data_IF_217931905610
#
_entry.id   IF_217931905610
#
_cell.length_a   1.000
_cell.length_b   1.000
_cell.length_c   1.000
_cell.angle_alpha   90.00
_cell.angle_beta   90.00
_cell.angle_gamma   90.00
#
_symmetry.space_group_name_H-M   'P 1'
#
loop_
_entity.id
_entity.type
_entity.pdbx_description
1 polymer ?
#
# COMPACT_ATOMS: atom_id res chain seq x y z
N UNK A 1 -19.58 0.88 -15.07
CA UNK A 1 -18.77 2.47 -13.79
C UNK A 1 -17.73 2.69 -14.38
N UNK A 2 -18.06 3.92 -14.35
CA UNK A 2 -16.58 5.36 -14.69
C UNK A 2 -15.55 5.08 -14.42
N UNK A 3 -14.78 5.85 -15.20
CA UNK A 3 -13.64 5.64 -14.44
C UNK A 3 -13.15 6.46 -13.53
N UNK A 4 -13.64 7.50 -13.26
CA UNK A 4 -13.61 8.67 -12.00
C UNK A 4 -14.46 7.30 -11.03
N UNK A 5 -14.69 6.65 -10.84
CA UNK A 5 -15.92 5.73 -9.86
C UNK A 5 -14.60 4.53 -9.46
N UNK A 6 -13.99 4.11 -10.62
CA UNK A 6 -13.44 3.07 -10.69
C UNK A 6 -11.66 3.87 -9.84
N UNK A 7 -11.46 4.54 -10.05
CA UNK A 7 -10.25 5.29 -9.43
C UNK A 7 -10.56 5.72 -7.86
N UNK A 8 -12.05 6.08 -7.60
CA UNK A 8 -12.13 6.13 -5.92
C UNK A 8 -12.12 5.13 -5.55
N UNK A 9 -12.78 3.63 -6.22
CA UNK A 9 -13.00 2.67 -5.20
C UNK A 9 -11.48 1.83 -5.16
N UNK A 10 -10.66 1.91 -6.36
CA UNK A 10 -9.58 1.52 -5.69
C UNK A 10 -8.55 2.89 -4.31
N UNK A 11 -8.45 3.84 -4.64
CA UNK A 11 -7.98 4.48 -3.47
C UNK A 11 -8.62 4.69 -2.61
N UNK A 12 -10.09 4.16 -2.40
CA UNK A 12 -10.60 3.75 -0.99
C UNK A 12 -9.87 2.34 -0.52
N UNK A 13 -9.77 1.64 -1.31
CA UNK A 13 -9.60 0.47 -1.05
C UNK A 13 -8.12 0.34 -0.35
N UNK A 14 -7.36 1.20 -1.10
CA UNK A 14 -6.01 1.81 -0.25
C UNK A 14 -5.86 2.07 0.85
N UNK A 15 -6.73 3.25 1.00
CA UNK A 15 -6.73 3.33 2.37
C UNK A 15 -7.13 2.51 3.77
N UNK A 16 -8.67 1.61 2.93
CA UNK A 16 -8.57 0.36 3.79
C UNK A 16 -7.91 -0.57 4.17
N UNK A 17 -6.75 -0.39 3.28
CA UNK A 17 -5.69 -1.57 3.05
C UNK A 17 -4.61 -0.83 4.15
N UNK A 18 -4.44 0.34 4.47
CA UNK A 18 -3.34 1.08 5.66
C UNK A 18 -4.36 0.52 6.80
N UNK A 19 -5.47 0.57 6.76
CA UNK A 19 -6.38 0.68 8.24
C UNK A 19 -6.31 -0.83 8.86
N UNK A 20 -6.79 -2.19 8.01
CA UNK A 20 -6.07 -3.28 8.23
C UNK A 20 -5.33 -4.20 8.51
N UNK A 21 -3.76 -3.12 7.85
CA UNK A 21 -2.82 -3.30 8.17
C UNK A 21 -2.20 -2.43 9.67
N UNK A 22 -2.62 -1.26 10.05
CA UNK A 22 -2.57 -0.53 11.43
C UNK A 22 -3.30 -1.53 12.35
N UNK A 23 -4.86 -1.83 12.32
CA UNK A 23 -5.75 -2.92 12.75
C UNK A 23 -4.54 -4.13 13.08
N UNK A 24 -4.09 -4.99 12.30
CA UNK A 24 -2.95 -5.67 12.82
C UNK A 24 -1.65 -6.06 12.60
N UNK A 25 -1.48 -4.37 13.45
CA UNK A 25 -0.37 -4.14 14.08
C UNK A 25 1.34 -4.49 13.23
N UNK A 26 0.74 -4.57 11.85
CA UNK A 26 2.01 -4.49 11.12
C UNK A 26 2.60 -3.25 10.71
N UNK A 27 1.64 -2.56 11.05
CA UNK A 27 2.33 -0.35 10.53
C UNK A 27 1.74 0.10 12.09
N UNK A 28 2.17 1.79 12.27
CA UNK A 28 1.65 1.88 13.31
C UNK A 28 0.53 2.69 12.73
N UNK A 29 0.28 3.36 11.69
CA UNK A 29 -0.52 4.06 11.24
C UNK A 29 -0.27 4.41 9.91
N UNK A 30 -1.14 5.29 9.25
CA UNK A 30 -1.78 5.86 8.05
C UNK A 30 -0.11 6.66 7.98
N UNK A 31 0.12 7.27 8.72
CA UNK A 31 1.49 8.26 8.37
C UNK A 31 2.58 7.78 8.48
N UNK A 32 2.85 6.52 9.21
CA UNK A 32 4.31 5.30 8.96
C UNK A 32 4.31 5.59 7.69
N UNK A 33 3.01 4.85 7.00
CA UNK A 33 3.41 4.35 5.56
C UNK A 33 4.13 5.40 4.65
N UNK A 34 3.13 6.75 4.87
CA UNK A 34 3.53 8.00 4.24
C UNK A 34 4.95 8.11 4.20
N UNK A 35 5.46 8.06 6.27
CA UNK A 35 6.87 8.91 5.74
C UNK A 35 7.90 7.77 5.22
N UNK A 36 7.65 6.15 5.37
CA UNK A 36 8.27 5.63 4.71
C UNK A 36 8.78 5.68 3.49
N UNK A 37 7.81 5.68 2.58
CA UNK A 37 7.94 6.17 1.44
C UNK A 37 7.87 7.08 0.60
N UNK A 38 8.29 8.13 1.39
CA UNK A 38 8.37 9.82 0.88
C UNK A 38 7.23 10.26 0.52
N UNK A 39 6.02 10.04 0.66
CA UNK A 39 4.34 10.61 -0.09
C UNK A 39 4.29 11.99 1.01
N UNK A 40 3.79 12.80 0.36
CA UNK A 40 3.60 14.15 0.28
C UNK A 40 2.52 13.83 1.56
N UNK A 41 2.86 14.28 2.97
CA UNK A 41 1.89 14.11 3.95
C UNK A 41 0.65 15.00 3.74
N UNK A 42 0.43 16.23 3.32
CA UNK A 42 -0.63 17.68 2.88
C UNK A 42 -1.17 16.32 1.89
N UNK A 43 -0.86 16.04 0.78
CA UNK A 43 -1.26 15.42 -0.36
C UNK A 43 -1.80 14.07 0.00
N UNK A 44 -1.04 13.11 1.13
CA UNK A 44 -2.12 11.96 1.35
C UNK A 44 -3.07 12.60 2.47
N UNK A 45 -3.24 13.88 3.21
CA UNK A 45 -4.15 13.97 4.24
C UNK A 45 -5.16 14.42 2.98
N UNK A 46 -5.23 14.96 1.86
CA UNK A 46 -5.95 15.69 1.72
C UNK A 46 -6.95 14.50 0.47
N UNK A 47 -5.90 14.07 0.19
CA UNK A 47 -6.75 12.48 -0.64
C UNK A 47 -7.92 12.16 -0.12
N UNK A 48 -7.35 11.79 1.43
CA UNK A 48 -7.88 10.54 2.71
C UNK A 48 -8.92 11.57 2.86
N UNK A 49 -9.22 12.65 2.67
CA UNK A 49 -10.49 13.87 2.76
C UNK A 49 -11.59 13.92 1.71
N UNK A 50 -10.93 13.43 0.88
CA UNK A 50 -11.60 13.87 -0.71
C UNK A 50 -11.24 12.86 -1.59
N UNK A 51 -11.33 12.05 -2.05
CA UNK A 51 -10.91 10.64 -2.59
C UNK A 51 -10.81 11.15 -4.65
N UNK A 52 -11.70 12.00 -4.54
CA UNK A 52 -11.99 12.22 -5.80
C UNK A 52 -10.83 12.91 -6.17
N UNK A 53 -9.50 13.20 -5.50
CA UNK A 53 -8.44 14.01 -6.14
C UNK A 53 -7.41 13.40 -6.97
N UNK A 54 -6.71 13.89 -7.87
CA UNK A 54 -6.20 12.76 -8.81
C UNK A 54 -4.89 12.86 -8.41
N UNK A 55 -4.50 12.52 -7.24
CA UNK A 55 -2.95 12.97 -6.66
C UNK A 55 -2.72 11.27 -6.23
N UNK A 56 -3.43 10.49 -6.24
CA UNK A 56 -3.14 9.02 -5.90
C UNK A 56 -2.01 8.46 -7.13
N UNK A 57 -1.43 7.66 -6.60
CA UNK A 57 0.29 7.33 -7.68
C UNK A 57 0.36 6.21 -7.09
N UNK A 58 0.33 4.58 -8.34
CA UNK A 58 -0.21 3.60 -8.36
C UNK A 58 1.16 2.68 -7.82
N UNK A 59 2.34 3.84 -7.46
CA UNK A 59 3.34 3.25 -6.57
C UNK A 59 2.99 2.55 -5.56
N UNK A 60 2.18 3.69 -4.88
CA UNK A 60 1.43 3.16 -3.34
C UNK A 60 0.90 1.51 -3.43
N UNK A 61 0.27 1.61 -4.03
CA UNK A 61 -0.17 -0.32 -4.70
C UNK A 61 0.99 -0.97 -4.29
N UNK A 62 1.88 -0.79 -5.57
CA UNK A 62 2.96 -1.67 -5.57
C UNK A 62 4.02 -1.65 -3.96
N UNK A 63 4.00 -0.71 -3.63
CA UNK A 63 4.41 -0.55 -2.31
C UNK A 63 3.29 -1.94 -1.34
N UNK A 64 2.58 -1.78 -1.49
CA UNK A 64 1.23 -2.41 -0.16
C UNK A 64 1.60 -4.11 -0.66
N UNK A 65 1.71 -4.07 -2.32
CA UNK A 65 2.15 -5.59 -2.82
C UNK A 65 3.21 -6.37 -2.25
N UNK A 66 4.46 -5.37 -2.63
CA UNK A 66 5.40 -5.80 -2.70
C UNK A 66 6.23 -6.10 -1.18
N UNK A 67 6.03 -4.94 -0.09
CA UNK A 67 6.19 -5.33 0.99
C UNK A 67 5.27 -5.23 2.12
N UNK A 68 4.04 -5.51 1.62
CA UNK A 68 3.20 -6.03 2.76
C UNK A 68 2.44 -7.27 2.30
N UNK A 69 2.67 -7.40 1.26
CA UNK A 69 2.27 -9.12 0.90
C UNK A 69 0.29 -8.61 0.52
N UNK A 70 0.29 -7.54 0.44
CA UNK A 70 -1.50 -7.16 0.34
C UNK A 70 -1.86 -7.67 -1.28
N UNK A 71 -3.00 -8.40 -1.09
CA UNK A 71 -3.16 -9.06 -2.37
C UNK A 71 -3.99 -7.55 -3.81
N UNK A 72 -3.33 -8.21 -4.35
CA UNK A 72 -3.43 -6.85 -5.26
C UNK A 72 -5.15 -6.81 -5.68
N UNK A 73 -6.02 -8.19 -6.00
CA UNK A 73 -7.04 -8.44 -6.44
C UNK A 73 -8.15 -7.42 -5.17
N UNK A 74 -7.53 -7.48 -4.12
CA UNK A 74 -8.58 -6.89 -2.92
C UNK A 74 -7.91 -5.37 -3.18
N UNK A 75 -6.68 -4.88 -3.63
CA UNK A 75 -6.62 -3.54 -3.63
C UNK A 75 -7.54 -2.88 -4.95
N UNK A 76 -7.76 -3.72 -5.88
CA UNK A 76 -8.16 -3.11 -7.61
C UNK A 76 -9.57 -3.43 -6.74
N UNK A 77 -10.53 -4.51 -6.70
CA UNK A 77 -11.83 -4.91 -7.08
C UNK A 77 -12.17 -4.52 -5.29
N UNK A 78 -12.06 -4.58 -4.48
CA UNK A 78 -12.10 -5.08 -3.10
C UNK A 78 -12.72 -6.63 -2.38
N UNK A 79 -12.25 -7.11 -3.60
CA UNK A 79 -13.08 -8.88 -3.28
C UNK A 79 -11.31 -9.52 -3.47
N UNK A 80 -11.77 -10.49 -2.34
CA UNK A 80 -10.62 -11.43 -2.54
C UNK A 80 -10.38 -11.67 -0.98
N UNK A 81 -9.42 -12.22 -0.36
CA UNK A 81 -8.38 -12.49 0.76
C UNK A 81 -7.58 -11.01 0.74
N UNK A 82 -7.23 -10.00 1.95
CA UNK A 82 -6.77 -9.53 2.17
C UNK A 82 -5.17 -9.54 1.65
N UNK A 83 -4.24 -10.74 2.35
CA UNK A 83 -3.40 -10.91 2.19
C UNK A 83 -3.03 -12.05 0.43
N UNK A 84 -1.91 -11.66 0.32
CA UNK A 84 -1.98 -12.77 -0.69
C UNK A 84 -1.53 -14.30 -0.17
N UNK A 85 -1.99 -15.71 -0.95
CA UNK A 85 -1.87 -16.69 -0.52
C UNK A 85 -0.54 -17.27 0.27
N UNK A 86 -0.87 -18.27 1.22
CA UNK A 86 0.54 -18.45 2.12
C UNK A 86 1.00 -17.00 2.85
N UNK A 87 0.23 -15.92 3.26
CA UNK A 87 1.03 -14.98 3.34
C UNK A 87 -0.16 -14.61 4.59
N UNK A 88 0.02 -14.60 5.73
CA UNK A 88 -0.77 -13.54 7.01
C UNK A 88 0.12 -12.97 8.05
N UNK A 89 -0.95 -12.10 8.70
CA UNK A 89 -0.71 -10.81 9.17
C UNK A 89 0.86 -11.15 10.50
N UNK A 90 1.11 -12.01 10.49
CA UNK A 90 2.31 -12.14 11.89
C UNK A 90 3.10 -12.61 10.77
N UNK A 91 3.10 -13.30 9.52
CA UNK A 91 4.49 -13.49 8.53
C UNK A 91 4.80 -11.94 7.99
N UNK A 92 3.74 -11.33 7.50
CA UNK A 92 3.70 -9.79 6.98
C UNK A 92 4.90 -8.95 8.36
N UNK A 93 4.53 -8.65 9.20
CA UNK A 93 4.85 -8.42 10.45
C UNK A 93 6.37 -8.81 10.88
N UNK A 94 6.77 -10.04 10.68
CA UNK A 94 8.27 -10.72 10.76
C UNK A 94 8.90 -10.16 9.53
N UNK A 95 8.38 -10.12 8.38
CA UNK A 95 9.09 -9.66 7.55
C UNK A 95 9.53 -8.25 7.35
N UNK A 96 8.85 -7.04 8.00
CA UNK A 96 8.73 -6.04 8.07
C UNK A 96 10.01 -5.99 9.39
N UNK A 97 10.03 -6.61 10.52
CA UNK A 97 10.89 -6.20 11.32
C UNK A 97 12.46 -6.99 10.53
N UNK A 98 12.30 -8.32 9.54
CA UNK A 98 13.64 -8.22 9.65
C UNK A 98 14.43 -7.27 8.16
N UNK A 99 13.28 -6.32 7.61
CA UNK A 99 13.96 -5.79 6.81
C UNK A 99 13.68 -4.04 7.22
N UNK A 100 13.40 -3.95 8.44
CA UNK A 100 13.22 -2.36 8.68
C UNK A 100 14.80 -1.36 8.72
N UNK A 101 15.69 -2.20 8.35
CA UNK A 101 16.56 -1.61 8.51
C UNK A 101 17.30 -1.21 6.68
N UNK A 102 16.28 -2.05 5.70
CA UNK A 102 16.64 -1.32 4.20
C UNK A 102 15.84 -0.09 4.34
N UNK A 103 16.16 0.58 2.95
CA UNK A 103 15.37 1.47 2.23
C UNK A 103 14.57 1.24 2.03
N UNK A 104 13.86 1.82 1.87
CA UNK A 104 12.48 1.44 1.03
C UNK A 104 12.62 1.65 -0.71
N UNK A 105 13.31 2.36 -0.91
CA UNK A 105 13.98 2.39 -2.50
C UNK A 105 14.71 1.78 -2.81
N UNK A 106 15.17 1.02 -2.65
CA UNK A 106 15.78 0.66 -3.20
C UNK A 106 15.81 -0.09 -4.49
N UNK A 107 15.55 0.80 -4.51
CA UNK A 107 15.48 0.45 -5.01
C UNK A 107 15.26 -0.57 -6.34
N UNK A 108 15.25 -0.44 -6.33
CA UNK A 108 15.37 -0.65 -6.75
C UNK A 108 14.88 -1.38 -7.97
N UNK A 109 14.94 -0.89 -8.04
CA UNK A 109 14.90 -1.25 -8.89
C UNK A 109 15.36 -1.61 -8.57
N UNK A 110 15.20 -1.59 -9.20
CA UNK A 110 15.44 -1.87 -9.61
C UNK A 110 15.06 -2.04 -10.68
N UNK A 111 15.06 -2.56 -10.40
CA UNK A 111 15.51 -2.61 -10.77
C UNK A 111 15.31 -3.03 -11.28
N UNK A 112 15.05 -3.59 -11.38
CA UNK A 112 15.16 -3.70 -11.86
C UNK A 112 15.24 -3.81 -12.79
N UNK A 113 15.22 -4.87 -12.02
CA UNK A 113 15.08 -4.79 -13.04
C UNK A 113 14.52 -5.06 -13.41
N UNK A 114 14.62 -5.16 -13.35
CA UNK A 114 14.78 -4.79 -14.27
C UNK A 114 13.99 -5.78 -14.92
N UNK A 115 14.19 -5.60 -14.28
CA UNK A 115 13.68 -5.94 -15.23
C UNK A 115 13.91 -6.85 -15.23
N UNK A 116 13.83 -6.51 -15.87
CA UNK A 116 13.87 -6.67 -16.24
C UNK A 116 14.20 -7.27 -16.39
#
# INVERSE_FOLDING_TARGET
MESKELNETICRNFFAALERLTADKVIRGKATFAKRYGINRMNFYQLQQDMSRQIFQPSWLYNLVADYKVNPMFLITGEGSFYLPKWTAARVKKLQMNCKEKTPTAQPIETQSDAK
#
